data_IF_116158830820
#
_entry.id   IF_116158830820
#
_cell.length_a   1.000
_cell.length_b   1.000
_cell.length_c   1.000
_cell.angle_alpha   90.00
_cell.angle_beta   90.00
_cell.angle_gamma   90.00
#
_symmetry.space_group_name_H-M   'P 1'
#
loop_
_entity.id
_entity.type
_entity.pdbx_description
1 polymer ?
#
# COMPACT_ATOMS: atom_id res chain seq x y z
N UNK A 1 -13.62 1.86 11.84
CA UNK A 1 -13.36 2.56 10.22
C UNK A 1 -13.53 3.66 10.01
N UNK A 2 -14.68 3.95 9.77
CA UNK A 2 -15.56 5.36 9.67
C UNK A 2 -14.48 6.42 10.26
N UNK A 3 -14.47 6.25 11.72
CA UNK A 3 -13.58 7.41 12.54
C UNK A 3 -12.07 7.52 11.93
N UNK A 4 -11.43 6.60 12.18
CA UNK A 4 -10.12 6.64 11.55
C UNK A 4 -10.00 7.25 10.03
N UNK A 5 -10.58 6.49 9.45
CA UNK A 5 -10.94 6.82 7.43
C UNK A 5 -10.49 8.29 7.77
N UNK A 6 -11.65 9.06 8.58
CA UNK A 6 -11.71 10.14 9.07
C UNK A 6 -10.97 11.29 9.23
N UNK A 7 -10.25 10.41 9.91
CA UNK A 7 -8.95 11.68 10.70
C UNK A 7 -7.63 10.88 9.58
N UNK A 8 -7.46 10.17 8.75
CA UNK A 8 -6.60 9.43 7.29
C UNK A 8 -6.92 10.54 6.68
N UNK A 9 -8.24 10.82 6.02
CA UNK A 9 -8.87 11.57 4.87
C UNK A 9 -7.82 13.30 4.99
N UNK A 10 -7.99 13.82 6.23
CA UNK A 10 -8.14 15.10 6.89
C UNK A 10 -6.38 14.79 6.71
N UNK A 11 -5.13 13.89 7.36
CA UNK A 11 -4.02 14.23 7.30
C UNK A 11 -3.04 14.19 6.17
N UNK A 12 -4.06 12.92 5.26
CA UNK A 12 -3.54 13.32 3.56
C UNK A 12 -4.05 14.55 2.82
N UNK A 13 -4.73 15.39 3.51
CA UNK A 13 -5.14 16.75 3.19
C UNK A 13 -5.88 16.37 2.19
N UNK A 14 -6.96 15.61 1.96
CA UNK A 14 -7.60 15.07 0.59
C UNK A 14 -8.22 16.35 0.21
N UNK A 15 -8.70 17.18 0.83
CA UNK A 15 -9.71 18.95 0.02
C UNK A 15 -9.19 19.67 0.33
N UNK A 16 -7.67 19.77 -0.01
CA UNK A 16 -7.05 21.12 -0.56
C UNK A 16 -6.76 21.53 -1.60
N UNK A 17 -6.70 22.99 -2.03
CA UNK A 17 -6.75 23.54 -3.09
C UNK A 17 -5.86 22.72 -3.83
N UNK A 18 -6.42 22.30 -5.25
CA UNK A 18 -5.58 21.73 -6.40
C UNK A 18 -5.57 23.42 -7.24
N UNK A 19 -4.30 23.37 -7.80
CA UNK A 19 -4.05 24.07 -8.85
C UNK A 19 -3.93 24.08 -10.12
N UNK A 20 -3.94 22.71 -10.15
CA UNK A 20 -3.43 21.78 -11.53
C UNK A 20 -5.22 21.66 -12.39
N UNK A 21 -5.41 20.41 -13.33
CA UNK A 21 -6.48 20.03 -13.65
C UNK A 21 -7.20 18.90 -12.93
N UNK A 22 -6.45 18.31 -12.13
CA UNK A 22 -5.93 17.12 -10.87
C UNK A 22 -5.22 16.32 -10.15
N UNK A 23 -5.72 16.94 -8.84
CA UNK A 23 -4.83 16.72 -8.11
C UNK A 23 -4.69 15.34 -7.12
N UNK A 24 -4.12 14.44 -6.40
CA UNK A 24 -3.73 13.66 -5.45
C UNK A 24 -4.51 14.17 -4.52
N UNK A 25 -3.43 14.35 -3.75
CA UNK A 25 -3.62 15.16 -2.04
C UNK A 25 -2.72 16.12 -1.93
N UNK A 26 -3.11 17.11 -1.15
CA UNK A 26 -2.20 18.26 -0.68
C UNK A 26 -2.02 19.38 -1.92
N UNK A 27 -2.38 19.34 -2.03
CA UNK A 27 -2.54 20.60 -3.75
C UNK A 27 -1.55 19.87 -4.92
N UNK A 28 -1.20 18.31 -4.96
CA UNK A 28 0.07 17.83 -5.61
C UNK A 28 -0.49 17.40 -6.87
N UNK A 29 -0.25 17.97 -8.09
CA UNK A 29 -0.69 17.18 -9.60
C UNK A 29 -0.71 15.86 -9.64
N UNK A 30 -1.54 15.29 -10.00
CA UNK A 30 -1.07 13.67 -10.34
C UNK A 30 -0.80 13.05 -11.15
N UNK A 31 -0.31 13.85 -12.38
CA UNK A 31 0.47 13.58 -13.86
C UNK A 31 -0.79 13.50 -14.55
N UNK A 32 -1.93 13.81 -15.08
CA UNK A 32 -2.95 13.11 -15.37
C UNK A 32 -3.24 11.89 -15.88
N UNK A 33 -2.29 10.76 -15.01
CA UNK A 33 -2.95 9.41 -15.17
C UNK A 33 -2.95 8.75 -16.57
N UNK A 34 -3.73 7.68 -17.04
CA UNK A 34 -3.92 7.18 -18.43
C UNK A 34 -2.99 6.05 -18.01
N UNK A 35 -2.74 5.67 -19.28
CA UNK A 35 -2.31 4.15 -19.95
C UNK A 35 -1.33 3.53 -18.40
N UNK A 36 -0.24 4.01 -18.27
CA UNK A 36 0.90 3.89 -17.58
C UNK A 36 0.26 3.95 -16.25
N UNK A 37 -0.46 4.50 -15.61
CA UNK A 37 -1.12 3.84 -14.38
C UNK A 37 -1.80 2.44 -14.10
N UNK A 38 -2.11 2.17 -15.54
CA UNK A 38 -2.99 1.46 -14.95
C UNK A 38 -2.19 -0.12 -14.44
N UNK A 39 -1.18 -0.58 -14.72
CA UNK A 39 -0.72 -1.81 -14.24
C UNK A 39 0.46 -0.97 -13.25
N UNK A 40 -0.30 -1.08 -12.07
CA UNK A 40 0.49 -0.34 -10.73
C UNK A 40 1.80 -1.50 -9.97
N UNK A 41 2.54 -1.46 -9.50
CA UNK A 41 3.32 -1.97 -8.63
C UNK A 41 3.52 -1.41 -7.39
N UNK A 42 3.24 -1.80 -5.99
CA UNK A 42 3.09 -1.17 -4.82
C UNK A 42 4.43 -2.15 -4.47
N UNK A 43 5.09 -1.72 -3.66
CA UNK A 43 6.15 -2.54 -2.97
C UNK A 43 6.39 -1.76 -1.07
N UNK A 44 7.67 -2.59 -0.78
CA UNK A 44 8.19 -2.67 0.53
C UNK A 44 6.49 -2.73 1.34
N UNK A 45 6.13 -1.14 2.25
CA UNK A 45 5.30 -1.05 3.33
C UNK A 45 4.14 -1.70 3.10
N UNK A 46 3.32 -2.17 1.52
CA UNK A 46 2.53 -2.24 1.21
C UNK A 46 2.68 -3.95 0.77
N UNK A 47 3.42 -4.26 0.52
CA UNK A 47 4.07 -5.66 0.52
C UNK A 47 3.97 -6.26 2.01
N UNK A 48 4.28 -5.45 2.62
CA UNK A 48 4.58 -6.09 4.14
C UNK A 48 3.51 -6.26 5.02
N UNK A 49 2.81 -5.17 5.01
CA UNK A 49 1.32 -5.02 5.83
C UNK A 49 0.70 -5.86 5.64
N UNK A 50 0.22 -5.98 3.92
CA UNK A 50 -0.23 -7.19 3.13
C UNK A 50 0.00 -8.59 4.10
N UNK A 51 1.64 -9.12 3.73
CA UNK A 51 1.43 -10.23 4.05
C UNK A 51 1.34 -10.33 5.94
N UNK A 52 1.58 -9.64 6.55
CA UNK A 52 1.58 -9.71 7.94
C UNK A 52 0.30 -9.26 8.50
N UNK A 53 -0.56 -8.93 7.66
CA UNK A 53 -2.11 -8.68 7.85
C UNK A 53 -2.88 -10.02 7.17
N UNK A 54 -1.75 -11.08 6.62
CA UNK A 54 -2.43 -12.38 6.52
C UNK A 54 -3.34 -12.82 5.47
N UNK A 55 -3.39 -11.34 4.08
CA UNK A 55 -4.18 -11.99 3.06
C UNK A 55 -3.27 -12.09 1.77
N UNK A 56 -1.83 -11.95 1.98
CA UNK A 56 -0.70 -12.32 1.47
C UNK A 56 0.32 -13.08 1.17
N UNK A 57 0.77 -14.48 1.06
CA UNK A 57 1.93 -14.96 1.22
C UNK A 57 3.37 -14.32 1.12
N UNK A 58 4.27 -14.15 2.39
CA UNK A 58 5.30 -13.14 1.98
C UNK A 58 6.47 -13.93 1.31
N UNK A 59 6.11 -15.51 0.86
CA UNK A 59 7.04 -16.41 0.09
C UNK A 59 6.37 -16.18 -1.12
N UNK A 60 5.68 -16.01 -1.94
CA UNK A 60 5.24 -15.80 -3.09
C UNK A 60 5.89 -14.32 -3.89
N UNK A 61 6.91 -13.48 -3.17
CA UNK A 61 7.07 -11.89 -3.13
C UNK A 61 6.42 -11.28 -4.32
N UNK A 62 5.22 -11.64 -4.99
CA UNK A 62 4.51 -10.95 -5.69
C UNK A 62 3.23 -11.56 -5.24
N UNK A 63 1.97 -10.51 -5.44
CA UNK A 63 0.55 -10.97 -5.38
C UNK A 63 -0.14 -9.99 -5.88
N UNK A 64 -1.17 -10.36 -6.75
CA UNK A 64 -1.95 -9.66 -6.99
C UNK A 64 -3.41 -9.28 -6.12
N UNK A 65 -3.88 -8.07 -5.95
CA UNK A 65 -4.73 -7.97 -5.25
C UNK A 65 -5.46 -6.64 -5.43
N UNK A 66 -6.78 -6.28 -4.99
CA UNK A 66 -7.35 -5.39 -4.99
C UNK A 66 -7.04 -4.35 -3.78
N UNK A 67 -6.91 -2.78 -3.71
CA UNK A 67 -6.69 -2.21 -2.79
C UNK A 67 -8.04 -2.19 -1.73
N UNK A 68 -9.23 -2.98 -2.01
CA UNK A 68 -10.50 -3.06 -1.12
C UNK A 68 -9.74 -4.08 -0.16
N UNK A 69 -8.78 -5.22 -0.77
CA UNK A 69 -8.02 -6.30 0.38
C UNK A 69 -7.92 -5.85 1.72
N UNK A 70 -7.24 -4.42 1.59
CA UNK A 70 -6.69 -3.25 2.81
C UNK A 70 -7.45 -3.17 3.64
N UNK A 71 -9.00 -2.64 2.89
CA UNK A 71 -10.20 -2.43 4.09
C UNK A 71 -10.38 -3.54 4.78
N UNK A 72 -11.08 -4.80 4.16
CA UNK A 72 -10.91 -5.54 4.96
C UNK A 72 -10.46 -6.47 6.06
N UNK A 73 -8.71 -5.90 5.76
CA UNK A 73 -7.75 -6.50 6.39
C UNK A 73 -7.86 -5.50 8.03
N UNK A 74 -8.38 -4.31 7.75
CA UNK A 74 -8.50 -3.40 8.58
C UNK A 74 -9.68 -3.19 9.54
N UNK A 75 -10.74 -3.85 8.93
CA UNK A 75 -12.18 -4.26 9.61
C UNK A 75 -11.41 -5.51 9.85
N UNK A 76 -10.78 -6.29 10.22
CA UNK A 76 -10.97 -7.40 10.89
C UNK A 76 -9.73 -7.32 12.06
N UNK A 77 -8.57 -5.99 12.25
CA UNK A 77 -7.90 -5.42 12.74
C UNK A 77 -8.93 -4.37 13.82
N UNK A 78 -9.86 -3.61 13.40
CA UNK A 78 -10.87 -2.73 14.29
C UNK A 78 -11.41 -3.88 15.31
N UNK A 79 -11.97 -5.22 14.94
CA UNK A 79 -12.58 -5.95 15.62
C UNK A 79 -12.07 -6.51 16.78
N UNK A 80 -10.18 -6.46 16.26
CA UNK A 80 -9.52 -7.52 17.38
C UNK A 80 -9.01 -6.71 18.53
N UNK A 81 -9.50 -7.25 19.60
CA UNK A 81 -9.04 -6.78 21.11
C UNK A 81 -7.58 -6.56 21.02
N UNK A 82 -6.72 -5.31 21.57
CA UNK A 82 -5.54 -5.75 21.74
C UNK A 82 -4.71 -7.08 22.31
N UNK A 83 -5.14 -7.35 23.04
CA UNK A 83 -5.08 -8.50 23.95
C UNK A 83 -5.10 -9.81 22.99
N UNK A 84 -5.61 -9.58 22.10
CA UNK A 84 -5.58 -10.70 21.21
C UNK A 84 -5.18 -10.50 19.76
N UNK A 85 -4.30 -9.10 19.55
CA UNK A 85 -4.23 -8.93 18.13
C UNK A 85 -2.47 -9.34 17.72
N UNK A 86 -1.84 -9.88 18.88
CA UNK A 86 -0.73 -11.03 18.77
C UNK A 86 -1.12 -12.39 17.93
N UNK A 87 -2.09 -12.73 18.41
CA UNK A 87 -2.80 -14.02 18.01
C UNK A 87 -3.24 -14.28 16.62
N UNK A 88 -3.96 -13.35 16.13
CA UNK A 88 -4.30 -12.64 15.17
C UNK A 88 -3.23 -12.46 13.90
N UNK A 89 -2.49 -11.84 14.23
CA UNK A 89 -1.50 -11.08 13.09
C UNK A 89 -0.31 -11.25 13.60
N UNK A 90 0.47 -12.58 13.83
CA UNK A 90 0.98 -13.19 14.48
C UNK A 90 3.11 -12.74 14.07
N UNK A 91 2.87 -12.04 12.63
CA UNK A 91 3.89 -11.19 11.72
C UNK A 91 4.26 -10.50 11.96
N UNK A 92 3.48 -9.68 12.81
CA UNK A 92 3.45 -8.42 13.60
C UNK A 92 4.69 -8.24 14.73
N UNK A 93 5.67 -7.28 14.73
CA UNK A 93 6.67 -6.95 16.14
C UNK A 93 5.62 -6.46 16.75
N UNK A 94 5.55 -6.27 18.23
CA UNK A 94 4.96 -6.00 19.60
C UNK A 94 4.77 -4.33 19.49
N UNK A 95 5.98 -3.81 18.69
CA UNK A 95 5.87 -2.41 18.61
C UNK A 95 4.99 -1.79 17.78
N UNK A 96 4.51 -2.68 16.79
CA UNK A 96 3.65 -2.45 15.33
C UNK A 96 2.20 -3.02 15.87
N UNK A 97 1.61 -3.64 16.91
CA UNK A 97 0.85 -4.53 16.68
C UNK A 97 -0.25 -3.38 17.00
N UNK A 98 0.05 -2.13 17.68
CA UNK A 98 -0.61 -0.70 18.10
C UNK A 98 -1.39 -0.07 17.02
N UNK A 99 -0.84 -0.04 16.27
CA UNK A 99 -0.64 0.67 14.82
C UNK A 99 -1.46 -0.17 13.59
N UNK A 100 -1.40 -1.57 13.41
CA UNK A 100 -1.86 -2.40 12.44
C UNK A 100 -3.05 -1.63 12.24
N UNK A 101 -4.68 -1.29 12.64
CA UNK A 101 -5.49 -0.84 12.15
C UNK A 101 -5.00 0.66 11.65
N UNK A 102 -4.63 1.10 11.74
CA UNK A 102 -3.82 2.88 11.62
C UNK A 102 -3.43 2.62 10.17
N UNK A 103 -2.43 1.82 9.89
CA UNK A 103 -1.44 1.19 8.92
C UNK A 103 -2.27 1.05 7.14
N UNK A 104 -3.41 -0.41 7.89
CA UNK A 104 -4.02 -0.70 6.75
C UNK A 104 -5.36 0.10 6.69
N UNK A 105 -5.75 0.96 7.26
CA UNK A 105 -6.77 2.05 6.93
C UNK A 105 -5.92 3.31 6.20
N UNK A 106 -5.04 3.68 6.16
CA UNK A 106 -4.17 4.44 6.00
C UNK A 106 -4.02 4.01 4.15
N UNK A 107 -3.08 3.10 4.44
CA UNK A 107 -2.99 2.42 3.03
C UNK A 107 -4.22 2.04 2.09
N UNK A 108 -4.97 1.97 2.37
CA UNK A 108 -6.15 1.96 1.92
C UNK A 108 -6.88 3.27 1.36
N UNK A 109 -6.70 4.11 2.20
CA UNK A 109 -6.98 5.88 1.91
C UNK A 109 -6.25 6.07 1.11
N UNK A 110 -4.88 5.91 1.37
CA UNK A 110 -3.82 6.35 0.22
C UNK A 110 -4.05 5.65 -0.92
N UNK A 111 -3.95 4.80 -0.90
CA UNK A 111 -4.64 4.10 -2.54
C UNK A 111 -5.93 4.70 -3.37
N UNK A 112 -6.69 4.85 -2.60
CA UNK A 112 -8.10 5.06 -3.15
C UNK A 112 -8.66 6.43 -3.56
N UNK A 113 -8.32 7.20 -1.69
CA UNK A 113 -8.66 8.43 -2.06
C UNK A 113 -7.28 9.24 -2.37
N UNK A 114 -6.29 9.25 -1.72
CA UNK A 114 -5.22 9.73 -1.95
C UNK A 114 -4.47 9.53 -3.87
N UNK A 115 -4.93 8.55 -4.31
CA UNK A 115 -4.03 8.17 -5.53
C UNK A 115 -5.22 7.84 -6.64
N UNK A 116 -6.44 7.95 -6.09
CA UNK A 116 -7.68 7.64 -6.76
C UNK A 116 -7.63 6.65 -7.42
N UNK A 117 -7.28 5.20 -7.06
CA UNK A 117 -7.61 4.13 -7.35
C UNK A 117 -8.63 3.52 -7.21
N UNK A 118 -8.96 2.75 -8.43
CA UNK A 118 -10.55 2.03 -8.40
C UNK A 118 -10.48 1.01 -6.97
N UNK A 119 -11.00 0.73 -5.93
CA UNK A 119 -10.85 0.00 -5.12
C UNK A 119 -10.80 -1.25 -4.99
N UNK A 120 -11.50 -2.28 -6.77
CA UNK A 120 -11.88 -3.38 -6.84
C UNK A 120 -10.99 -3.51 -8.48
N UNK A 121 -9.81 -2.75 -8.63
CA UNK A 121 -8.57 -3.14 -9.77
C UNK A 121 -7.93 -3.68 -9.17
N UNK A 122 -7.18 -4.17 -9.93
CA UNK A 122 -5.89 -5.31 -10.05
C UNK A 122 -4.83 -4.12 -9.45
N UNK A 123 -4.03 -4.73 -8.57
CA UNK A 123 -2.56 -3.94 -7.85
C UNK A 123 -1.60 -4.97 -7.48
N UNK A 124 0.00 -4.74 -8.42
CA UNK A 124 0.43 -5.30 -8.01
C UNK A 124 1.48 -5.46 -6.57
N UNK A 125 1.38 -6.22 -5.41
CA UNK A 125 2.20 -5.70 -4.23
C UNK A 125 3.74 -7.20 -4.57
N UNK A 126 4.91 -6.19 -4.49
CA UNK A 126 6.19 -6.44 -5.00
C UNK A 126 7.18 -6.53 -3.96
N UNK A 127 7.89 -7.70 -3.43
CA UNK A 127 8.75 -7.39 -2.68
C UNK A 127 10.15 -8.11 -3.52
N UNK A 128 9.79 -9.10 -4.04
CA UNK A 128 11.20 -9.32 -5.13
C UNK A 128 10.87 -9.39 -6.60
N UNK A 129 11.24 -9.08 -7.61
CA UNK A 129 11.21 -9.45 -8.57
C UNK A 129 12.19 -10.87 -8.91
N UNK A 130 11.36 -11.91 -10.05
CA UNK A 130 12.07 -12.91 -10.85
C UNK A 130 13.11 -12.23 -12.27
N UNK A 131 14.76 -12.54 -11.85
CA UNK A 131 15.00 -12.16 -12.96
C UNK A 131 16.27 -13.33 -12.96
N UNK A 132 15.56 -14.51 -14.36
CA UNK A 132 16.56 -15.35 -14.56
C UNK A 132 16.14 -16.36 -13.46
N UNK A 133 17.48 -16.73 -12.92
CA UNK A 133 17.05 -17.57 -12.00
C UNK A 133 17.46 -17.48 -10.65
N UNK A 134 17.05 -15.94 -10.06
CA UNK A 134 17.50 -15.35 -9.06
C UNK A 134 16.07 -14.54 -8.77
N UNK A 135 15.95 -13.47 -7.21
CA UNK A 135 14.96 -13.01 -7.12
C UNK A 135 15.95 -11.29 -7.05
N UNK A 136 15.45 -10.39 -7.46
CA UNK A 136 16.12 -9.33 -7.12
C UNK A 136 14.90 -8.46 -6.65
N UNK A 137 15.38 -7.47 -5.65
CA UNK A 137 14.66 -6.62 -4.76
C UNK A 137 14.14 -5.30 -5.43
N UNK A 138 12.75 -5.75 -5.55
CA UNK A 138 11.70 -4.17 -6.30
C UNK A 138 11.98 -2.91 -5.13
N UNK A 139 13.07 -2.42 -5.57
CA UNK A 139 13.83 -0.99 -4.92
C UNK A 139 14.85 -0.84 -5.59
N UNK A 140 14.80 0.85 -5.81
CA UNK A 140 16.47 1.89 -6.53
C UNK A 140 17.19 0.78 -6.87
N UNK A 141 18.59 0.55 -5.90
CA UNK A 141 19.47 -0.04 -6.35
C UNK A 141 19.72 -0.39 -8.03
N UNK A 142 18.97 -1.23 -8.27
CA UNK A 142 19.21 -1.93 -9.77
C UNK A 142 18.97 -1.09 -10.99
N UNK A 143 18.06 -0.29 -10.54
CA UNK A 143 17.69 1.23 -11.37
C UNK A 143 19.16 2.05 -11.37
N UNK A 144 19.46 2.30 -10.26
CA UNK A 144 20.67 3.31 -10.04
C UNK A 144 21.56 2.31 -10.96
N UNK A 145 22.11 1.12 -11.01
CA UNK A 145 23.13 0.67 -11.60
C UNK A 145 23.12 0.53 -13.37
N UNK A 146 21.73 0.24 -13.52
CA UNK A 146 21.48 0.43 -15.19
C UNK A 146 21.55 1.79 -15.85
N UNK A 147 21.44 2.75 -15.04
CA UNK A 147 21.34 4.09 -15.48
C UNK A 147 22.95 4.43 -15.49
N UNK A 148 23.58 3.95 -14.29
CA UNK A 148 24.92 4.24 -14.51
C UNK A 148 25.67 3.42 -15.65
N UNK A 149 25.89 2.15 -15.77
CA UNK A 149 26.32 1.70 -16.73
C UNK A 149 25.74 1.94 -18.25
N UNK A 150 24.47 2.55 -18.47
CA UNK A 150 23.98 3.18 -20.00
C UNK A 150 24.29 4.12 -20.14
N UNK A 151 24.73 5.12 -19.09
CA UNK A 151 25.37 6.43 -19.34
C UNK A 151 26.83 6.55 -20.58
#
# INVERSE_FOLDING_TARGET
MEECRRVTLKALKINDTCTYMKCTFGGIWNGGGGDGQKNMFAGSLFFDRAAQAGFIKAADHVAIVKPHAFAEAAQRACRTKYGDAKAMFPDFSEEDLAYIFMDLVYQYTLLTDGFGLDPYQDITLVRRVKYGNSYVEAAWPLGSAIEAVSS
#
